data_IF_202616120063
#
_entry.id   IF_202616120063
#
_cell.length_a   1.000
_cell.length_b   1.000
_cell.length_c   1.000
_cell.angle_alpha   90.00
_cell.angle_beta   90.00
_cell.angle_gamma   90.00
#
_symmetry.space_group_name_H-M   'P 1'
#
loop_
_entity.id
_entity.type
_entity.pdbx_description
1 polymer ?
#
# COMPACT_ATOMS: atom_id res chain seq x y z
N UNK A 1 -69.87 -30.09 12.78
CA UNK A 1 -68.86 -30.83 11.37
C UNK A 1 -68.01 -30.31 10.98
N UNK A 2 -66.95 -30.92 11.06
CA UNK A 2 -65.56 -29.79 10.72
C UNK A 2 -65.70 -29.98 9.23
N UNK A 3 -65.61 -28.90 8.83
CA UNK A 3 -64.94 -28.15 7.27
C UNK A 3 -63.64 -28.47 7.35
N UNK A 4 -62.91 -29.02 6.69
CA UNK A 4 -61.29 -28.56 6.65
C UNK A 4 -61.59 -28.37 5.01
N UNK A 5 -61.56 -26.94 4.90
CA UNK A 5 -61.03 -26.28 3.62
C UNK A 5 -59.59 -26.19 3.79
N UNK A 6 -58.94 -27.04 3.35
CA UNK A 6 -57.45 -27.32 2.55
C UNK A 6 -57.76 -26.56 1.18
N UNK A 7 -57.58 -24.80 1.40
CA UNK A 7 -57.20 -23.73 0.58
C UNK A 7 -55.71 -24.52 -0.06
N UNK A 8 -56.28 -25.65 -1.21
CA UNK A 8 -55.10 -25.77 -2.26
C UNK A 8 -54.29 -24.47 -2.96
N UNK A 9 -52.94 -23.97 -2.66
CA UNK A 9 -52.03 -22.98 -2.88
C UNK A 9 -52.35 -22.46 -4.56
N UNK A 10 -52.67 -20.71 -4.47
CA UNK A 10 -52.30 -20.27 -5.41
C UNK A 10 -50.78 -20.25 -5.79
N UNK A 11 -50.50 -21.81 -6.34
CA UNK A 11 -49.34 -21.93 -7.61
C UNK A 11 -49.71 -21.11 -8.48
N UNK A 12 -49.88 -20.02 -8.72
CA UNK A 12 -50.09 -19.63 -10.14
C UNK A 12 -49.23 -18.77 -10.25
N UNK A 13 -48.51 -19.13 -11.55
CA UNK A 13 -47.58 -18.88 -12.56
C UNK A 13 -46.08 -18.39 -11.84
N UNK A 14 -45.12 -19.57 -11.53
CA UNK A 14 -44.12 -19.26 -11.58
C UNK A 14 -43.01 -19.61 -13.15
N UNK A 15 -44.14 -18.61 -14.44
CA UNK A 15 -43.24 -18.22 -15.22
C UNK A 15 -41.98 -17.62 -15.37
N UNK A 16 -40.99 -18.38 -15.52
CA UNK A 16 -40.11 -18.02 -15.46
C UNK A 16 -39.94 -17.25 -16.56
N UNK A 17 -39.74 -15.77 -16.82
CA UNK A 17 -39.57 -15.36 -18.35
C UNK A 17 -38.03 -15.37 -18.43
N UNK A 18 -38.14 -16.29 -19.53
CA UNK A 18 -36.57 -16.27 -19.85
C UNK A 18 -36.04 -15.41 -20.81
N UNK A 19 -36.21 -14.83 -21.53
CA UNK A 19 -36.18 -13.61 -22.46
C UNK A 19 -35.48 -12.78 -21.06
N UNK A 20 -36.31 -12.45 -20.43
CA UNK A 20 -36.06 -11.60 -18.65
C UNK A 20 -34.39 -11.68 -18.54
N UNK A 21 -34.13 -12.89 -17.88
CA UNK A 21 -32.80 -13.35 -17.53
C UNK A 21 -32.18 -13.57 -18.62
N UNK A 22 -32.05 -13.66 -19.28
CA UNK A 22 -31.20 -14.24 -20.64
C UNK A 22 -30.64 -12.58 -20.86
N UNK A 23 -31.13 -11.88 -20.55
CA UNK A 23 -30.95 -10.13 -20.57
C UNK A 23 -30.28 -10.03 -19.63
N UNK A 24 -30.48 -10.02 -18.10
CA UNK A 24 -29.69 -9.67 -16.42
C UNK A 24 -28.49 -10.58 -17.63
N UNK A 25 -28.50 -12.06 -17.69
CA UNK A 25 -27.28 -12.73 -17.53
C UNK A 25 -25.93 -12.62 -18.54
N UNK A 26 -26.35 -10.84 -20.04
CA UNK A 26 -25.90 -10.16 -20.64
C UNK A 26 -25.16 -8.87 -19.90
N UNK A 27 -26.22 -8.57 -18.99
CA UNK A 27 -26.11 -7.31 -18.11
C UNK A 27 -24.90 -7.78 -17.24
N UNK A 28 -24.84 -8.71 -16.90
CA UNK A 28 -23.87 -9.07 -15.77
C UNK A 28 -22.38 -9.73 -16.39
N UNK A 29 -22.87 -10.22 -17.52
CA UNK A 29 -21.52 -10.54 -18.39
C UNK A 29 -20.53 -8.93 -18.98
N UNK A 30 -21.62 -8.01 -19.41
CA UNK A 30 -21.01 -6.92 -19.56
C UNK A 30 -20.09 -5.84 -18.39
N UNK A 31 -20.84 -5.50 -17.28
CA UNK A 31 -20.16 -5.52 -15.67
C UNK A 31 -19.19 -6.41 -15.76
N UNK A 32 -19.22 -7.59 -15.83
CA UNK A 32 -17.57 -8.70 -15.23
C UNK A 32 -16.60 -7.99 -16.27
N UNK A 33 -17.09 -7.84 -17.36
CA UNK A 33 -15.75 -7.11 -18.11
C UNK A 33 -15.42 -6.23 -18.28
N UNK A 34 -16.40 -4.89 -17.71
CA UNK A 34 -15.89 -3.52 -17.45
C UNK A 34 -15.23 -3.59 -15.87
N UNK A 35 -15.34 -4.13 -15.13
CA UNK A 35 -14.72 -4.14 -14.21
C UNK A 35 -13.15 -4.92 -13.87
N UNK A 36 -13.25 -6.00 -15.18
CA UNK A 36 -11.80 -6.11 -15.41
C UNK A 36 -10.68 -5.84 -16.21
N UNK A 37 -11.69 -5.02 -17.18
CA UNK A 37 -11.10 -3.65 -17.63
C UNK A 37 -10.47 -2.55 -16.95
N UNK A 38 -11.14 -2.35 -16.16
CA UNK A 38 -10.93 -0.88 -15.18
C UNK A 38 -9.54 -1.86 -14.32
N UNK A 39 -9.67 -2.91 -13.73
CA UNK A 39 -8.70 -3.28 -12.98
C UNK A 39 -7.28 -3.66 -13.80
N UNK A 40 -7.42 -3.75 -15.52
CA UNK A 40 -5.97 -3.68 -16.10
C UNK A 40 -5.28 -2.28 -16.03
N UNK A 41 -6.66 -0.82 -16.34
CA UNK A 41 -5.90 0.18 -16.66
C UNK A 41 -5.52 0.98 -14.97
N UNK A 42 -6.26 0.27 -14.07
CA UNK A 42 -5.55 0.87 -12.34
C UNK A 42 -4.21 0.49 -12.39
N UNK A 43 -3.63 -0.97 -12.81
CA UNK A 43 -2.83 -1.78 -12.51
C UNK A 43 -1.33 -1.04 -13.73
N UNK A 44 -2.02 -0.45 -14.86
CA UNK A 44 -0.81 -0.27 -15.95
C UNK A 44 -0.56 1.32 -14.97
N UNK A 45 -1.79 2.06 -14.53
CA UNK A 45 -1.34 3.66 -13.87
C UNK A 45 -0.87 3.68 -12.91
N UNK A 46 -0.58 2.12 -11.78
CA UNK A 46 0.25 2.13 -10.96
C UNK A 46 1.81 1.81 -10.95
N UNK A 47 2.03 0.93 -12.42
CA UNK A 47 2.50 0.83 -12.86
C UNK A 47 3.61 1.85 -13.36
N UNK A 48 3.36 2.62 -14.22
CA UNK A 48 3.66 4.03 -15.23
C UNK A 48 4.25 4.89 -13.69
N UNK A 49 3.24 5.07 -12.54
CA UNK A 49 3.62 5.89 -11.06
C UNK A 49 4.53 5.34 -10.77
N UNK A 50 4.99 4.13 -10.32
CA UNK A 50 6.07 3.61 -10.22
C UNK A 50 7.58 3.75 -10.75
N UNK A 51 7.28 3.59 -11.99
CA UNK A 51 8.51 3.78 -13.07
C UNK A 51 8.79 5.32 -12.94
N UNK A 52 8.14 6.39 -12.81
CA UNK A 52 7.95 7.27 -12.30
C UNK A 52 8.69 7.98 -11.29
N UNK A 53 8.63 7.22 -10.43
CA UNK A 53 9.13 7.49 -8.29
C UNK A 53 10.13 6.97 -8.65
N UNK A 54 10.80 5.67 -9.48
CA UNK A 54 11.97 5.10 -9.20
C UNK A 54 12.85 6.25 -10.12
N UNK A 55 12.48 6.72 -11.10
CA UNK A 55 13.31 7.95 -12.23
C UNK A 55 13.55 8.87 -11.23
N UNK A 56 12.55 9.60 -10.17
CA UNK A 56 12.32 10.63 -9.56
C UNK A 56 14.07 10.07 -8.09
N UNK A 57 14.00 8.85 -7.89
CA UNK A 57 14.57 7.96 -6.67
C UNK A 57 15.84 8.10 -6.95
N UNK A 58 16.31 8.14 -8.39
CA UNK A 58 17.65 7.87 -9.59
C UNK A 58 18.53 8.92 -9.15
N UNK A 59 17.24 10.16 -9.91
CA UNK A 59 18.10 11.54 -10.04
C UNK A 59 17.83 12.55 -8.86
N UNK A 60 17.07 11.41 -7.64
CA UNK A 60 16.95 12.57 -6.64
C UNK A 60 18.67 13.07 -5.79
N UNK A 61 19.13 13.98 -5.91
CA UNK A 61 20.53 14.54 -5.80
C UNK A 61 20.34 14.36 -4.37
N UNK A 62 21.14 14.11 -3.08
CA UNK A 62 21.00 14.09 -2.03
C UNK A 62 21.08 15.34 -1.55
N UNK A 63 20.28 15.78 -0.73
CA UNK A 63 20.02 16.91 0.32
C UNK A 63 20.97 17.39 0.88
N UNK A 64 21.33 18.78 1.22
CA UNK A 64 22.40 18.67 2.14
C UNK A 64 22.36 18.08 3.15
N UNK A 65 21.16 18.27 4.07
CA UNK A 65 21.63 17.10 5.07
C UNK A 65 21.77 15.79 4.93
N UNK A 66 20.93 14.98 3.73
CA UNK A 66 21.57 13.99 3.77
C UNK A 66 22.79 13.36 3.04
N UNK A 67 23.62 14.73 2.77
CA UNK A 67 24.94 14.28 2.52
C UNK A 67 25.75 14.32 3.98
N UNK A 68 25.40 15.50 4.56
CA UNK A 68 26.12 15.16 5.85
C UNK A 68 26.41 14.43 6.69
N UNK A 69 24.53 13.73 6.52
CA UNK A 69 24.39 12.19 7.36
C UNK A 69 25.69 11.20 7.16
N UNK A 70 25.54 11.77 5.11
CA UNK A 70 26.14 10.12 5.13
C UNK A 70 28.05 10.35 5.30
N UNK A 71 28.21 11.65 5.54
CA UNK A 71 29.69 11.81 5.84
C UNK A 71 30.13 11.52 7.28
N UNK A 72 29.14 11.76 8.13
CA UNK A 72 28.92 11.61 9.45
C UNK A 72 28.94 9.90 9.75
N UNK A 73 28.11 9.41 8.65
CA UNK A 73 28.12 7.89 9.11
C UNK A 73 29.24 7.00 8.35
N UNK A 74 30.07 7.93 7.58
CA UNK A 74 31.79 7.56 6.79
C UNK A 74 32.92 8.15 8.10
N UNK A 75 32.72 9.05 8.87
CA UNK A 75 33.64 9.81 9.58
C UNK A 75 33.44 8.83 10.57
N UNK A 76 34.18 7.47 10.97
CA UNK A 76 34.64 7.20 12.57
C UNK A 76 33.51 6.81 13.25
N UNK A 77 32.76 6.18 13.33
CA UNK A 77 31.94 5.26 14.59
C UNK A 77 32.25 5.21 15.95
N UNK A 78 33.58 6.21 15.93
CA UNK A 78 33.75 6.12 17.60
C UNK A 78 32.63 6.98 18.10
N UNK A 79 31.91 6.46 19.27
CA UNK A 79 30.52 7.18 19.96
C UNK A 79 31.70 8.18 20.64
N UNK A 80 31.09 9.56 20.46
CA UNK A 80 31.12 10.56 21.31
C UNK A 80 30.04 10.57 22.77
N UNK A 81 30.96 10.82 23.81
CA UNK A 81 29.97 10.96 24.86
C UNK A 81 30.44 12.17 25.43
N UNK A 82 28.78 12.64 26.56
CA UNK A 82 29.19 14.13 26.90
C UNK A 82 28.92 14.02 28.33
N UNK A 83 29.49 14.46 29.15
CA UNK A 83 29.05 15.17 30.72
C UNK A 83 28.19 16.68 31.26
N UNK A 84 27.80 17.27 30.46
CA UNK A 84 27.06 18.44 29.75
C UNK A 84 27.86 19.53 29.96
N UNK A 85 29.22 19.42 30.08
CA UNK A 85 30.07 20.39 29.80
C UNK A 85 31.21 20.06 28.64
N UNK A 86 31.59 19.00 28.64
CA UNK A 86 32.93 18.70 27.65
C UNK A 86 31.99 17.38 26.46
N UNK A 87 32.65 17.18 25.46
CA UNK A 87 32.81 16.05 24.57
C UNK A 87 33.80 15.72 24.50
N UNK A 88 33.92 13.95 24.64
CA UNK A 88 35.11 13.20 24.82
C UNK A 88 34.28 11.51 24.20
N UNK A 89 35.82 11.00 23.86
CA UNK A 89 36.04 9.88 23.23
C UNK A 89 36.46 9.15 24.51
N UNK A 90 36.17 7.66 24.73
CA UNK A 90 36.69 6.86 25.48
C UNK A 90 38.08 5.79 24.38
N UNK A 91 38.72 5.64 25.26
CA UNK A 91 39.75 4.84 24.45
C UNK A 91 39.45 3.39 25.24
N UNK A 92 40.45 1.96 24.71
CA UNK A 92 40.22 0.85 25.22
C UNK A 92 40.11 0.57 26.64
N UNK A 93 40.95 1.36 26.73
CA UNK A 93 41.67 1.49 28.86
C UNK A 93 40.40 2.23 29.86
N UNK A 94 39.56 3.02 28.63
CA UNK A 94 38.13 3.40 29.15
C UNK A 94 39.01 5.09 29.54
N UNK A 95 40.11 5.87 29.17
CA UNK A 95 40.55 6.86 29.61
C UNK A 95 39.54 7.83 28.75
N UNK A 96 39.85 9.15 29.14
CA UNK A 96 39.47 10.03 28.62
C UNK A 96 39.76 10.60 27.11
N UNK A 97 39.80 10.77 26.56
CA UNK A 97 40.22 12.36 25.23
C UNK A 97 39.19 12.97 25.03
N UNK A 98 39.47 14.46 24.94
CA UNK A 98 38.55 15.25 24.76
C UNK A 98 38.65 15.63 23.29
N UNK A 99 37.38 15.76 22.78
CA UNK A 99 37.01 15.72 21.43
C UNK A 99 36.78 17.39 21.00
N UNK A 100 37.24 17.67 20.53
CA UNK A 100 37.49 19.28 19.86
C UNK A 100 36.60 19.07 18.12
N UNK A 101 35.94 20.01 18.14
CA UNK A 101 35.26 20.20 16.88
C UNK A 101 36.42 21.14 15.49
#
# INVERSE_FOLDING_TARGET
MCRNTFNHGNAKNLFIDHTALEHDLELDKKIAEKIEENRRHLRLKMRIADEIRKGRETYKRPSACEKISLSFYLLDKTPIYSNGTEFFKLNKDFSREVFCL
#
